data_IF_806081985156
#
_entry.id   IF_806081985156
#
_cell.length_a   1.000
_cell.length_b   1.000
_cell.length_c   1.000
_cell.angle_alpha   90.00
_cell.angle_beta   90.00
_cell.angle_gamma   90.00
#
_symmetry.space_group_name_H-M   'P 1'
#
loop_
_entity.id
_entity.type
_entity.pdbx_description
1 polymer ?
#
# COMPACT_ATOMS: atom_id res chain seq x y z
N UNK A 1 0.34 15.24 -2.39
CA UNK A 1 0.62 14.37 -2.25
C UNK A 1 1.53 13.48 -2.73
N UNK A 2 2.14 12.95 -2.34
CA UNK A 2 3.56 12.14 -3.38
C UNK A 2 2.81 10.89 -3.59
N UNK A 3 2.82 10.87 -4.71
CA UNK A 3 2.48 9.15 -5.26
C UNK A 3 3.66 8.58 -5.64
N UNK A 4 4.12 7.54 -4.77
CA UNK A 4 4.63 6.14 -4.55
C UNK A 4 4.28 4.90 -5.40
N UNK A 5 5.59 4.22 -5.94
CA UNK A 5 5.05 3.03 -6.86
C UNK A 5 5.46 1.36 -6.34
N UNK A 6 5.21 0.67 -5.86
CA UNK A 6 5.71 -0.92 -5.07
C UNK A 6 5.08 -1.95 -5.87
N UNK A 7 5.23 -3.57 -5.03
CA UNK A 7 5.27 -4.12 -5.50
C UNK A 7 4.33 -4.81 -4.34
N UNK A 8 3.01 -5.41 -4.65
CA UNK A 8 2.30 -5.96 -3.97
C UNK A 8 2.87 -7.75 -3.34
N UNK A 9 3.45 -7.92 -2.30
CA UNK A 9 4.56 -9.14 -1.40
C UNK A 9 2.96 -9.60 -0.96
N UNK A 10 2.68 -9.34 -0.65
CA UNK A 10 1.48 -9.90 1.15
C UNK A 10 0.05 -9.66 0.36
N UNK A 11 -0.88 -10.65 0.63
CA UNK A 11 -2.57 -10.41 0.43
C UNK A 11 -2.89 -11.29 1.74
N UNK A 12 -3.80 -10.88 2.30
CA UNK A 12 -4.64 -11.12 3.45
C UNK A 12 -6.00 -11.26 3.16
N UNK A 13 -6.55 -12.48 2.61
CA UNK A 13 -7.99 -12.37 2.14
C UNK A 13 -9.21 -12.20 3.07
N UNK A 14 -8.22 -13.04 4.14
CA UNK A 14 -10.11 -12.95 5.70
C UNK A 14 -9.76 -11.84 5.96
N UNK A 15 -8.56 -11.16 5.98
CA UNK A 15 -8.36 -10.16 7.14
C UNK A 15 -8.79 -8.68 6.16
N UNK A 16 -8.85 -8.66 4.91
CA UNK A 16 -9.14 -7.63 3.64
C UNK A 16 -7.57 -6.55 3.73
N UNK A 17 -6.66 -6.81 3.91
CA UNK A 17 -5.70 -6.28 3.64
C UNK A 17 -4.34 -6.80 2.83
N UNK A 18 -3.25 -6.37 2.52
CA UNK A 18 -2.08 -6.45 2.49
C UNK A 18 -0.54 -5.89 2.61
N UNK A 19 0.26 -6.25 1.68
CA UNK A 19 1.38 -5.29 2.21
C UNK A 19 2.38 -5.09 0.64
N UNK A 20 2.08 -4.02 0.78
CA UNK A 20 3.20 -3.47 -0.79
C UNK A 20 4.50 -3.01 -0.52
N UNK A 21 5.66 -3.65 -0.62
CA UNK A 21 6.81 -3.46 -1.09
C UNK A 21 6.99 -2.40 -1.84
N UNK A 22 7.93 -1.64 -1.29
CA UNK A 22 8.22 0.18 -2.24
C UNK A 22 9.55 0.49 -1.58
N UNK A 23 10.07 1.37 -2.54
CA UNK A 23 11.15 2.06 -2.23
C UNK A 23 11.34 3.41 -1.89
N UNK A 24 11.10 3.56 -0.26
CA UNK A 24 10.57 4.76 0.38
C UNK A 24 12.07 6.23 0.25
N UNK A 25 10.98 6.95 0.28
CA UNK A 25 12.09 8.52 0.23
C UNK A 25 12.98 8.62 1.02
N UNK A 26 13.01 7.80 2.29
CA UNK A 26 13.77 7.96 3.63
C UNK A 26 14.23 6.05 3.79
N UNK A 27 15.56 6.73 4.15
CA UNK A 27 15.93 5.17 4.18
C UNK A 27 15.91 4.54 5.75
N UNK A 28 15.32 5.13 6.20
CA UNK A 28 14.95 5.03 7.81
C UNK A 28 13.25 4.52 7.92
N UNK A 29 12.48 4.50 6.98
CA UNK A 29 11.31 3.70 6.51
C UNK A 29 10.99 2.84 6.21
N UNK A 30 10.28 1.67 6.82
CA UNK A 30 10.07 0.51 6.24
C UNK A 30 10.29 0.96 4.53
N UNK A 31 10.45 -0.64 4.29
CA UNK A 31 10.45 -1.02 2.76
C UNK A 31 9.03 -1.66 1.89
N UNK A 32 8.25 -2.14 3.31
CA UNK A 32 6.91 -2.42 3.20
C UNK A 32 5.84 -1.51 3.83
N UNK A 33 4.99 -1.20 3.02
CA UNK A 33 3.76 -0.37 3.78
C UNK A 33 2.46 -1.20 3.37
N UNK A 34 1.48 -1.16 4.52
CA UNK A 34 0.56 -1.94 4.69
C UNK A 34 -0.75 -1.12 3.63
N UNK A 35 -2.04 -2.09 3.15
CA UNK A 35 -3.01 -1.43 2.86
C UNK A 35 -4.73 -2.32 3.15
N UNK A 36 -5.05 -1.59 3.15
CA UNK A 36 -6.74 -2.19 3.48
C UNK A 36 -7.79 -2.09 2.05
N UNK A 37 -8.19 -2.93 1.97
CA UNK A 37 -9.25 -3.18 0.86
C UNK A 37 -9.94 -1.85 0.77
N UNK A 38 -10.33 -1.36 1.70
CA UNK A 38 -11.13 -0.14 1.31
C UNK A 38 -10.06 1.30 1.21
N UNK A 39 -9.02 0.87 1.00
CA UNK A 39 -8.21 2.27 0.28
C UNK A 39 -7.76 1.92 -1.24
N UNK A 40 -8.30 0.87 -1.54
CA UNK A 40 -8.52 0.58 -3.44
C UNK A 40 -9.37 1.65 -3.88
N UNK A 41 -8.61 2.62 -5.14
CA UNK A 41 -9.83 3.36 -5.62
C UNK A 41 -10.74 3.10 -6.38
N UNK A 42 -9.92 2.21 -7.42
CA UNK A 42 -10.96 1.49 -8.52
C UNK A 42 -10.95 -0.08 -8.94
N UNK A 43 -11.32 -0.74 -7.72
CA UNK A 43 -12.29 -1.90 -7.05
C UNK A 43 -11.45 -2.82 -7.17
N UNK A 44 -10.64 -3.06 -8.19
CA UNK A 44 -9.73 -4.25 -8.33
C UNK A 44 -8.59 -4.63 -7.04
N UNK A 45 -8.26 -6.06 -6.78
CA UNK A 45 -7.87 -6.40 -5.72
C UNK A 45 -6.30 -6.26 -6.56
N UNK A 46 -5.02 -5.59 -6.14
CA UNK A 46 -3.75 -6.10 -6.73
C UNK A 46 -3.66 -7.61 -6.33
N UNK A 47 -2.86 -8.37 -7.07
CA UNK A 47 -2.58 -9.22 -7.17
C UNK A 47 -1.31 -9.61 -6.38
N UNK A 48 -0.92 -10.56 -6.05
CA UNK A 48 0.56 -10.80 -5.16
C UNK A 48 1.82 -10.55 -6.32
N UNK A 49 2.83 -10.14 -6.81
CA UNK A 49 3.30 -9.83 -7.97
C UNK A 49 3.00 -8.40 -8.79
N UNK A 50 1.24 -8.03 -8.02
CA UNK A 50 0.72 -6.80 -9.25
C UNK A 50 1.98 -5.48 -8.92
N UNK A 51 2.47 -4.37 -10.01
CA UNK A 51 2.98 -3.18 -9.47
C UNK A 51 1.99 -2.54 -9.18
N UNK A 52 1.98 -1.25 -8.36
CA UNK A 52 0.97 -0.67 -7.51
C UNK A 52 1.21 0.80 -7.36
N UNK A 53 0.62 1.79 -7.75
CA UNK A 53 0.98 2.72 -7.35
C UNK A 53 -0.19 3.28 -6.15
N UNK A 54 0.12 4.21 -5.66
CA UNK A 54 -0.68 4.49 -4.04
C UNK A 54 -0.14 5.76 -3.53
N UNK A 55 -0.67 6.53 -2.56
CA UNK A 55 -0.56 7.81 -1.75
C UNK A 55 0.15 7.26 -0.19
N UNK A 56 0.85 7.75 0.11
CA UNK A 56 1.16 7.55 1.76
C UNK A 56 0.58 8.42 2.65
N UNK A 57 -0.31 8.14 3.40
CA UNK A 57 -1.09 9.25 4.76
C UNK A 57 -0.39 8.30 5.52
N UNK A 58 -0.50 9.38 7.14
CA UNK A 58 -0.42 8.52 8.29
C UNK A 58 -1.85 7.94 8.46
N UNK A 59 -1.36 6.89 9.28
CA UNK A 59 -2.56 5.81 9.71
C UNK A 59 -3.14 6.66 11.31
N UNK A 60 -4.43 6.82 11.22
CA UNK A 60 -5.66 7.68 11.96
C UNK A 60 -5.78 6.66 13.42
N UNK A 61 -5.35 5.07 13.27
CA UNK A 61 -5.29 4.29 14.11
C UNK A 61 -3.94 3.74 14.50
N UNK A 62 -3.01 4.13 13.93
CA UNK A 62 -1.77 4.11 14.67
C UNK A 62 -0.74 5.36 14.80
N UNK A 63 -0.88 5.81 15.93
CA UNK A 63 0.01 7.35 16.11
C UNK A 63 1.64 7.37 15.70
N UNK A 64 2.41 6.11 15.29
CA UNK A 64 3.55 5.96 14.29
C UNK A 64 3.39 5.37 13.17
N UNK A 65 1.89 5.03 12.68
CA UNK A 65 2.17 4.27 11.36
C UNK A 65 1.60 5.05 9.91
N UNK A 66 1.99 4.68 8.96
CA UNK A 66 2.24 4.96 7.31
C UNK A 66 0.91 3.94 7.19
N UNK A 67 -0.15 4.30 6.45
CA UNK A 67 -0.92 3.30 5.52
C UNK A 67 -0.44 3.89 4.14
N UNK A 68 -0.96 2.69 2.97
CA UNK A 68 -0.94 2.97 1.59
C UNK A 68 -2.55 3.39 1.58
N UNK A 69 -2.58 4.40 0.85
CA UNK A 69 -4.46 4.95 0.23
C UNK A 69 -3.98 5.36 -1.49
N UNK A 70 -5.50 5.29 -1.48
CA UNK A 70 -5.86 5.40 -3.08
C UNK A 70 -4.68 4.30 -3.99
N UNK A 71 -4.58 3.00 -3.40
CA UNK A 71 -4.28 2.06 -4.06
C UNK A 71 -4.49 1.62 -5.68
N UNK A 72 -3.51 1.71 -6.67
CA UNK A 72 -4.10 1.26 -7.70
C UNK A 72 -3.13 0.29 -8.58
N UNK A 73 -3.78 -0.31 -9.38
CA UNK A 73 -3.04 -1.25 -10.14
C UNK A 73 -2.08 -0.59 -11.70
N UNK A 74 -0.81 -0.94 -12.01
CA UNK A 74 -0.52 -0.19 -12.81
C UNK A 74 -0.69 -1.46 -14.06
N UNK A 75 -1.28 -1.08 -14.97
CA UNK A 75 -1.95 -1.93 -16.33
C UNK A 75 -0.69 -1.70 -17.35
#
# INVERSE_FOLDING_TARGET
>A
MSQFTGKVVKRNLKQSFGWIKYDPADKDDDDEIYFMWDSRRDGELPDVGASVTFSRERDPEKSDGYIATNVKVKK
#
